data_IF_536652074772
#
_entry.id   IF_536652074772
#
_cell.length_a   1.000
_cell.length_b   1.000
_cell.length_c   1.000
_cell.angle_alpha   90.00
_cell.angle_beta   90.00
_cell.angle_gamma   90.00
#
_symmetry.space_group_name_H-M   'P 1'
#
loop_
_entity.id
_entity.type
_entity.pdbx_description
1 polymer ?
#
# COMPACT_ATOMS: atom_id res chain seq x y z
N UNK A 1 0.62 11.70 6.76
CA UNK A 1 1.55 12.10 7.49
C UNK A 1 3.24 11.54 6.16
N UNK A 2 4.11 11.47 6.68
CA UNK A 2 5.13 10.93 6.11
C UNK A 2 5.52 9.71 6.00
N UNK A 3 4.26 8.72 5.99
CA UNK A 3 4.83 7.19 5.67
C UNK A 3 5.79 6.60 4.80
N UNK A 4 6.32 7.45 3.92
CA UNK A 4 7.10 7.29 3.73
C UNK A 4 8.53 7.00 4.08
N UNK A 5 8.94 7.60 5.69
CA UNK A 5 10.04 8.00 6.37
C UNK A 5 10.15 6.68 7.36
N UNK A 6 8.94 6.21 7.74
CA UNK A 6 8.97 5.05 8.69
C UNK A 6 8.96 3.72 7.79
N UNK A 7 8.39 3.66 6.63
CA UNK A 7 9.05 2.57 5.43
C UNK A 7 10.42 2.33 5.57
N UNK A 8 10.96 3.51 5.41
CA UNK A 8 12.24 3.31 4.51
C UNK A 8 13.55 3.50 5.86
N UNK A 9 12.74 3.62 7.24
CA UNK A 9 13.53 3.04 8.49
C UNK A 9 13.49 1.64 8.52
N UNK A 10 12.47 1.26 7.96
CA UNK A 10 11.96 -0.23 8.37
C UNK A 10 12.59 -1.13 7.27
N UNK A 11 12.51 -0.82 6.40
CA UNK A 11 13.18 -1.70 4.93
C UNK A 11 14.71 -1.15 4.57
N UNK A 12 14.79 -0.41 4.78
CA UNK A 12 16.20 -0.15 4.74
C UNK A 12 16.71 0.26 3.04
N UNK A 13 15.74 0.64 2.38
CA UNK A 13 15.85 0.56 0.36
C UNK A 13 14.13 1.11 0.13
N UNK A 14 14.85 1.91 -1.28
CA UNK A 14 13.94 2.29 -1.68
C UNK A 14 12.63 1.52 -2.64
N UNK A 15 12.77 0.35 -2.73
CA UNK A 15 12.16 -0.45 -3.55
C UNK A 15 11.98 -1.88 -2.55
N UNK A 16 11.06 -2.38 -2.52
CA UNK A 16 10.50 -4.01 -1.72
C UNK A 16 9.97 -4.60 -2.38
N UNK A 17 10.42 -6.09 -2.34
CA UNK A 17 9.27 -7.66 -2.87
C UNK A 17 8.22 -7.15 -2.61
N UNK A 18 7.22 -7.63 -3.61
CA UNK A 18 5.88 -8.18 -3.70
C UNK A 18 5.34 -8.82 -2.32
N UNK A 19 6.36 -9.70 -2.05
CA UNK A 19 6.26 -10.96 -1.66
C UNK A 19 6.42 -10.54 0.14
N UNK A 20 7.06 -9.67 0.27
CA UNK A 20 7.20 -9.27 1.54
C UNK A 20 6.37 -8.64 2.28
N UNK A 21 5.50 -7.43 1.39
CA UNK A 21 4.29 -6.87 1.53
C UNK A 21 2.90 -7.36 1.38
N UNK A 22 3.10 -8.25 0.77
CA UNK A 22 1.58 -8.52 0.10
C UNK A 22 0.66 -9.08 1.36
N UNK A 23 1.24 -9.87 2.80
CA UNK A 23 0.21 -10.10 3.37
C UNK A 23 -0.09 -9.29 4.47
N UNK A 24 0.75 -8.41 4.74
CA UNK A 24 0.59 -7.34 5.83
C UNK A 24 0.01 -6.01 5.31
N UNK A 25 0.09 -5.37 3.99
CA UNK A 25 -0.49 -4.62 3.46
C UNK A 25 -1.88 -4.58 2.26
N UNK A 26 -1.98 -5.66 2.29
CA UNK A 26 -2.86 -6.03 1.04
C UNK A 26 -3.72 -7.13 1.77
N UNK A 27 -3.42 -8.20 2.72
CA UNK A 27 -4.20 -9.26 2.84
C UNK A 27 -4.00 -10.55 1.68
N UNK A 28 -3.09 -10.41 1.00
CA UNK A 28 -2.70 -11.39 -0.14
C UNK A 28 -2.02 -12.39 0.31
N UNK A 29 -1.97 -13.38 -0.37
CA UNK A 29 -1.41 -14.68 -0.38
C UNK A 29 -0.18 -13.77 -1.36
N UNK A 30 0.72 -14.48 -1.59
CA UNK A 30 2.00 -13.95 -2.56
C UNK A 30 1.65 -14.54 -4.11
N UNK A 31 1.03 -15.80 -4.12
CA UNK A 31 0.50 -15.97 -5.55
C UNK A 31 -0.90 -15.40 -5.86
N UNK A 32 -1.95 -14.44 -5.14
CA UNK A 32 -2.33 -13.87 -5.95
C UNK A 32 -2.04 -12.52 -5.60
N UNK A 33 -1.52 -12.10 -4.93
CA UNK A 33 -0.88 -10.70 -5.36
C UNK A 33 0.13 -10.86 -6.33
N UNK A 34 1.23 -11.80 -6.95
CA UNK A 34 1.49 -11.94 -8.47
C UNK A 34 0.72 -12.00 -9.23
N UNK A 35 -0.45 -12.57 -9.31
CA UNK A 35 -1.57 -12.80 -10.53
C UNK A 35 -2.37 -11.36 -10.50
N UNK A 36 -2.65 -10.87 -9.42
CA UNK A 36 -3.22 -9.39 -9.67
C UNK A 36 -2.02 -8.40 -10.14
N UNK A 37 -1.00 -8.42 -9.79
CA UNK A 37 0.34 -7.63 -10.55
C UNK A 37 0.00 -7.58 -12.15
N UNK A 38 0.54 -9.10 -12.39
CA UNK A 38 -0.03 -9.28 -13.48
C UNK A 38 -0.98 -8.50 -14.47
N UNK A 39 -2.23 -8.85 -13.66
CA UNK A 39 -3.69 -8.35 -14.43
C UNK A 39 -3.46 -6.97 -14.15
N UNK A 40 -2.60 -5.86 -13.47
CA UNK A 40 -2.93 -4.58 -13.56
C UNK A 40 -3.42 -4.14 -12.47
N UNK A 41 -4.30 -5.19 -11.35
CA UNK A 41 -5.39 -5.06 -10.51
C UNK A 41 -5.06 -4.95 -9.04
N UNK A 42 -3.40 -4.28 -9.18
CA UNK A 42 -3.22 -4.28 -7.76
C UNK A 42 -3.46 -2.61 -7.18
N UNK A 43 -3.51 -1.95 -6.07
CA UNK A 43 -3.75 -0.66 -5.96
C UNK A 43 -2.90 0.29 -5.84
N UNK A 44 -1.82 -0.48 -6.39
CA UNK A 44 -0.21 0.26 -6.54
C UNK A 44 0.35 -0.48 -7.59
N UNK A 45 1.19 0.81 -8.44
CA UNK A 45 1.94 0.45 -9.28
C UNK A 45 3.16 -0.74 -9.03
N UNK A 46 3.25 -1.87 -9.64
CA UNK A 46 4.43 -2.64 -9.24
C UNK A 46 4.97 -3.05 -10.66
N UNK A 47 6.42 -3.20 -10.37
CA UNK A 47 7.40 -3.51 -11.56
C UNK A 47 8.11 -4.63 -11.62
N UNK A 48 8.59 -5.10 -12.31
CA UNK A 48 9.77 -6.25 -12.63
C UNK A 48 11.02 -5.72 -13.48
N UNK A 49 12.38 -6.28 -13.23
CA UNK A 49 13.16 -6.09 -14.23
C UNK A 49 13.56 -7.25 -15.34
N UNK A 50 12.61 -8.22 -15.10
CA UNK A 50 12.63 -9.34 -15.68
C UNK A 50 11.53 -10.45 -15.31
N UNK A 51 11.29 -11.13 -16.63
CA UNK A 51 10.02 -12.13 -16.83
C UNK A 51 10.59 -12.85 -15.48
N UNK A 52 11.98 -13.48 -14.91
CA UNK A 52 11.78 -14.23 -13.70
C UNK A 52 11.97 -13.49 -12.61
N UNK A 53 11.95 -12.74 -12.31
CA UNK A 53 12.38 -11.48 -11.31
C UNK A 53 11.27 -11.40 -10.37
N UNK A 54 11.65 -11.31 -9.04
CA UNK A 54 10.12 -10.88 -8.24
C UNK A 54 9.28 -9.90 -8.91
N UNK A 55 7.93 -9.19 -8.64
CA UNK A 55 7.58 -8.18 -8.51
C UNK A 55 8.06 -6.80 -7.58
N UNK A 56 8.22 -5.92 -7.57
CA UNK A 56 9.27 -4.85 -6.70
C UNK A 56 8.25 -3.65 -6.81
N UNK A 57 7.72 -3.10 -5.45
CA UNK A 57 7.37 -2.32 -4.93
C UNK A 57 8.08 -0.72 -4.80
N UNK A 58 8.25 0.48 -5.18
CA UNK A 58 8.62 1.74 -4.45
C UNK A 58 7.76 2.05 -2.98
N UNK A 59 8.59 2.39 -2.02
CA UNK A 59 8.18 2.20 -1.05
C UNK A 59 7.34 4.05 -0.79
N UNK A 60 7.78 4.63 -1.79
CA UNK A 60 6.75 5.94 -1.83
C UNK A 60 5.68 5.80 -2.14
N UNK A 61 5.15 4.42 -3.08
CA UNK A 61 3.63 4.05 -3.52
C UNK A 61 2.92 3.74 -2.60
N UNK A 62 3.50 2.67 -1.90
CA UNK A 62 2.95 1.89 -0.46
C UNK A 62 3.10 3.02 0.29
N UNK A 63 4.00 3.90 0.91
CA UNK A 63 3.46 4.90 1.58
C UNK A 63 1.96 5.70 1.19
N UNK A 64 2.39 6.41 0.11
CA UNK A 64 0.98 6.92 -0.45
C UNK A 64 -0.15 6.25 -0.57
N UNK A 65 -0.08 5.38 -0.46
CA UNK A 65 -1.35 4.46 0.00
C UNK A 65 -2.24 4.26 0.92
N UNK A 66 -1.11 3.90 2.11
CA UNK A 66 -1.17 3.93 3.55
C UNK A 66 -1.63 5.40 3.82
N UNK A 67 -1.44 6.31 3.13
CA UNK A 67 -1.60 7.68 3.72
C UNK A 67 -3.19 8.02 3.32
N UNK A 68 -3.39 7.54 2.09
CA UNK A 68 -4.31 8.02 1.32
C UNK A 68 -5.71 6.87 1.90
N UNK A 69 -5.59 5.69 2.15
CA UNK A 69 -6.47 4.99 3.43
C UNK A 69 -6.61 5.40 4.59
N UNK A 70 -5.49 6.12 5.69
CA UNK A 70 -5.94 6.74 6.95
C UNK A 70 -7.19 7.97 6.62
N UNK A 71 -6.67 9.16 5.54
CA UNK A 71 -7.41 10.17 5.30
C UNK A 71 -8.35 9.88 4.90
N UNK A 72 -8.70 8.59 3.74
CA UNK A 72 -10.29 8.35 3.68
C UNK A 72 -11.29 8.44 5.10
N UNK A 73 -10.50 7.15 6.06
CA UNK A 73 -11.36 6.98 7.63
C UNK A 73 -11.16 8.43 8.16
N UNK A 74 -9.78 8.86 8.10
CA UNK A 74 -10.09 10.37 9.20
C UNK A 74 -10.98 10.88 8.27
N UNK A 75 -11.69 11.25 7.29
CA UNK A 75 -12.71 12.15 6.65
C UNK A 75 -14.17 11.59 7.26
N UNK A 76 -13.97 9.83 7.33
CA UNK A 76 -15.50 9.32 7.27
C UNK A 76 -15.59 10.00 8.71
N UNK A 77 -14.89 9.36 9.45
CA UNK A 77 -15.25 9.69 10.86
C UNK A 77 -15.32 11.36 11.52
N UNK A 78 -14.98 11.93 10.85
CA UNK A 78 -15.08 13.37 10.82
C UNK A 78 -16.64 13.74 10.71
N UNK A 79 -16.86 13.15 9.33
CA UNK A 79 -17.81 13.84 9.09
C UNK A 79 -19.27 12.65 9.81
N UNK A 80 -19.44 11.88 10.44
CA UNK A 80 -19.89 11.29 11.20
C UNK A 80 -20.21 11.99 12.64
N UNK A 81 -18.82 12.20 13.26
CA UNK A 81 -19.21 12.85 14.35
C UNK A 81 -19.67 14.39 14.54
N UNK A 82 -19.39 15.00 13.30
CA UNK A 82 -20.15 16.25 13.21
C UNK A 82 -21.78 16.19 12.77
N UNK A 83 -22.20 15.02 12.52
CA UNK A 83 -23.63 14.48 12.36
C UNK A 83 -24.73 14.38 13.15
N UNK A 84 -23.41 13.72 14.67
CA UNK A 84 -24.02 13.66 15.60
C UNK A 84 -24.15 14.78 16.60
N UNK A 85 -23.02 15.62 16.54
CA UNK A 85 -23.15 16.66 17.12
C UNK A 85 -24.13 17.94 16.69
N UNK A 86 -24.92 17.23 15.65
CA UNK A 86 -25.86 18.37 15.14
C UNK A 86 -27.43 18.18 15.41
N UNK A 87 -27.84 16.59 16.34
CA UNK A 87 -28.73 16.05 16.74
C UNK A 87 -28.85 16.50 17.87
#
# INVERSE_FOLDING_TARGET
>A
MQTVFMLLAQYEKPIVPLKEICSEYFGLSYQTARQRANAGMLPIPTFRTSQKSDYLVHLTDLASYIDQQREKEVRRLTAITKMEARR
#
